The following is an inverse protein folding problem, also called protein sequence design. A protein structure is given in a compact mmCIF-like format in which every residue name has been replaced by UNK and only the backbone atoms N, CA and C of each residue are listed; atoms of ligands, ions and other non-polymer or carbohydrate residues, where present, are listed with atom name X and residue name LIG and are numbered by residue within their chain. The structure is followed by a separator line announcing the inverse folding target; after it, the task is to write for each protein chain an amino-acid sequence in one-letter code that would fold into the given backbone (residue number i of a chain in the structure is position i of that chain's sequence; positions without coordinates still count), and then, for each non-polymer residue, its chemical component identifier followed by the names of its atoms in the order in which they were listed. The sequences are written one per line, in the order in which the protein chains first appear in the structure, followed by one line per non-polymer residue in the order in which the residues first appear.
data_IF_455119849121
#
_entry.id   IF_455119849121
#
_cell.length_a   1.000
_cell.length_b   1.000
_cell.length_c   1.000
_cell.angle_alpha   90.00
_cell.angle_beta   90.00
_cell.angle_gamma   90.00
#
_symmetry.space_group_name_H-M   'P 1'
#
loop_
_entity.id
_entity.type
_entity.pdbx_description
1 polymer ?
#
# COMPACT_ATOMS: atom_id res chain seq x y z
N UNK A 1 29.92 -29.25 -32.99
CA UNK A 1 30.70 -28.39 -33.80
C UNK A 1 29.55 -27.65 -34.62
N UNK A 2 28.84 -26.57 -33.86
CA UNK A 2 27.93 -25.89 -34.49
C UNK A 2 28.67 -25.37 -35.78
N UNK A 3 28.28 -24.90 -37.28
CA UNK A 3 28.65 -24.32 -38.11
C UNK A 3 28.81 -22.70 -37.60
N UNK A 4 29.93 -22.25 -38.62
CA UNK A 4 29.47 -20.31 -38.63
C UNK A 4 28.41 -19.75 -38.75
N UNK A 5 27.71 -20.50 -39.82
CA UNK A 5 26.18 -20.43 -40.22
C UNK A 5 25.24 -20.06 -39.29
N UNK A 6 25.04 -21.46 -38.64
CA UNK A 6 24.40 -21.45 -37.29
C UNK A 6 24.34 -20.25 -36.32
N UNK A 7 25.69 -20.10 -36.36
CA UNK A 7 26.50 -19.12 -34.79
C UNK A 7 25.51 -17.83 -35.12
N UNK A 8 25.32 -17.63 -36.48
CA UNK A 8 25.34 -15.71 -36.94
C UNK A 8 23.42 -16.13 -36.57
N UNK A 9 22.99 -17.04 -37.56
CA UNK A 9 21.63 -17.49 -37.01
C UNK A 9 20.84 -17.40 -35.50
N UNK A 10 21.82 -17.82 -34.57
CA UNK A 10 21.38 -17.78 -32.86
C UNK A 10 21.70 -16.54 -32.51
N UNK A 11 22.85 -15.52 -32.97
CA UNK A 11 23.25 -14.28 -32.18
C UNK A 11 21.57 -13.52 -32.85
N UNK A 12 21.61 -13.43 -33.92
CA UNK A 12 20.46 -12.45 -34.94
C UNK A 12 19.13 -12.80 -34.32
N UNK A 13 18.59 -14.18 -33.81
CA UNK A 13 17.60 -14.26 -33.45
C UNK A 13 17.92 -13.69 -31.43
N UNK A 14 18.62 -14.32 -30.74
CA UNK A 14 18.98 -13.47 -29.57
C UNK A 14 18.93 -11.89 -29.76
N UNK A 15 19.54 -11.13 -30.78
CA UNK A 15 19.49 -9.73 -30.80
C UNK A 15 17.94 -9.15 -30.80
N UNK A 16 17.51 -9.97 -31.67
CA UNK A 16 16.00 -9.37 -32.10
C UNK A 16 14.95 -9.93 -31.02
N UNK A 17 14.96 -11.25 -29.93
CA UNK A 17 14.44 -11.45 -29.22
C UNK A 17 15.06 -10.32 -27.77
N UNK A 18 15.79 -9.45 -27.64
CA UNK A 18 16.82 -8.98 -26.91
C UNK A 18 15.57 -7.34 -26.86
N UNK A 19 15.88 -7.12 -28.50
CA UNK A 19 15.32 -5.67 -28.32
C UNK A 19 13.86 -5.95 -28.67
N UNK A 20 12.99 -6.85 -28.16
CA UNK A 20 11.56 -6.80 -28.93
C UNK A 20 11.19 -6.93 -27.26
N UNK A 21 11.59 -7.30 -26.19
CA UNK A 21 11.37 -6.93 -25.10
C UNK A 21 11.14 -5.12 -24.68
N UNK A 22 10.00 -5.75 -24.13
CA UNK A 22 9.36 -4.32 -23.22
C UNK A 22 10.81 -3.67 -21.88
N UNK A 23 11.04 -4.54 -21.38
CA UNK A 23 12.01 -4.26 -20.31
C UNK A 23 13.10 -3.60 -21.05
N UNK A 24 13.40 -2.65 -20.32
CA UNK A 24 15.12 -1.98 -20.72
C UNK A 24 16.11 -3.03 -20.08
N UNK A 25 16.95 -3.29 -21.16
CA UNK A 25 18.35 -4.02 -20.94
C UNK A 25 19.26 -3.62 -21.60
N UNK A 26 20.18 -3.26 -19.84
CA UNK A 26 21.55 -2.49 -20.77
C UNK A 26 22.68 -4.00 -19.92
N UNK A 27 23.82 -3.48 -20.42
CA UNK A 27 24.94 -3.99 -19.84
C UNK A 27 26.02 -3.08 -19.76
N UNK A 28 26.54 -2.94 -18.45
CA UNK A 28 27.64 -2.12 -18.02
C UNK A 28 28.83 -2.98 -18.02
N UNK A 29 29.86 -2.38 -18.15
CA UNK A 29 31.56 -2.71 -18.05
C UNK A 29 32.14 -2.21 -16.99
N UNK A 30 32.13 -3.57 -15.90
CA UNK A 30 33.04 -2.54 -14.54
C UNK A 30 34.65 -2.43 -14.65
N UNK A 31 35.19 -2.98 -15.81
CA UNK A 31 36.54 -2.86 -15.55
C UNK A 31 37.13 -1.82 -16.18
N UNK A 32 36.24 -0.92 -17.11
CA UNK A 32 36.43 0.66 -17.64
C UNK A 32 35.78 1.50 -15.96
N UNK A 33 36.91 2.86 -16.40
CA UNK A 33 36.42 4.21 -15.11
C UNK A 33 34.70 4.63 -15.11
N UNK A 34 34.30 4.34 -14.12
CA UNK A 34 32.76 4.40 -13.87
C UNK A 34 31.54 3.70 -14.38
N UNK A 35 31.95 2.45 -14.36
CA UNK A 35 30.92 0.94 -15.20
C UNK A 35 30.18 1.67 -15.89
N UNK A 36 30.39 1.88 -17.57
CA UNK A 36 30.11 2.63 -18.19
C UNK A 36 28.78 1.56 -18.91
N UNK A 37 27.80 1.76 -19.62
CA UNK A 37 26.96 1.01 -20.54
C UNK A 37 27.89 1.11 -21.37
N UNK A 38 27.73 -0.18 -21.82
CA UNK A 38 28.36 -0.76 -23.47
C UNK A 38 27.25 -1.61 -24.35
N UNK A 39 25.86 -1.90 -23.49
CA UNK A 39 25.02 -2.01 -24.73
C UNK A 39 23.84 -1.93 -23.85
N UNK A 40 22.60 -1.37 -25.14
CA UNK A 40 21.16 -1.34 -24.13
C UNK A 40 20.55 -2.01 -25.51
N UNK A 41 19.29 -2.17 -25.05
CA UNK A 41 17.97 -3.07 -25.84
C UNK A 41 16.89 -1.68 -26.33
N UNK A 42 16.30 -1.55 -27.44
CA UNK A 42 15.04 -0.68 -27.96
C UNK A 42 14.14 -0.32 -26.43
N UNK A 43 14.13 -1.17 -25.59
CA UNK A 43 12.66 -1.16 -24.55
C UNK A 43 13.77 -0.45 -23.62
N UNK A 44 14.84 -0.35 -23.72
CA UNK A 44 15.63 0.88 -22.71
C UNK A 44 15.74 2.35 -23.59
N UNK A 45 16.32 2.29 -24.77
CA UNK A 45 15.56 3.84 -25.23
C UNK A 45 14.22 3.69 -25.34
N UNK A 46 12.99 3.35 -25.82
CA UNK A 46 11.42 3.19 -25.57
C UNK A 46 10.99 4.24 -24.34
N UNK A 47 12.03 3.32 -23.11
CA UNK A 47 11.37 3.41 -21.93
C UNK A 47 11.54 5.09 -21.26
N UNK A 48 13.43 5.07 -21.81
CA UNK A 48 14.02 6.39 -21.06
C UNK A 48 13.64 7.61 -21.86
N UNK A 49 13.71 7.52 -23.38
CA UNK A 49 13.48 8.42 -24.32
C UNK A 49 14.92 8.75 -24.67
N UNK A 50 15.93 7.92 -24.09
CA UNK A 50 17.18 8.35 -24.30
C UNK A 50 17.77 7.94 -25.85
N UNK A 51 18.57 7.84 -26.83
CA UNK A 51 19.30 7.30 -28.20
C UNK A 51 20.39 6.91 -27.22
N UNK A 52 20.55 5.45 -28.28
CA UNK A 52 22.03 4.52 -27.68
C UNK A 52 22.85 5.47 -28.33
N UNK A 53 23.49 6.40 -28.86
CA UNK A 53 24.15 7.29 -29.32
C UNK A 53 24.50 8.36 -28.15
N UNK A 54 23.51 8.22 -27.20
CA UNK A 54 23.57 9.37 -26.27
C UNK A 54 24.02 8.63 -24.68
N UNK A 55 23.81 7.55 -24.66
CA UNK A 55 24.08 7.34 -23.36
C UNK A 55 25.06 5.91 -23.88
N UNK A 56 25.72 5.37 -24.49
CA UNK A 56 27.18 4.54 -24.34
C UNK A 56 28.38 4.98 -23.78
N UNK A 57 28.69 4.47 -23.42
CA UNK A 57 30.24 4.88 -22.47
C UNK A 57 29.60 6.00 -21.08
N UNK A 58 28.28 5.98 -20.69
CA UNK A 58 27.80 6.80 -19.76
C UNK A 58 27.49 6.30 -18.45
N UNK A 59 27.42 6.60 -17.01
CA UNK A 59 26.74 5.51 -16.08
C UNK A 59 25.47 5.81 -16.09
N UNK A 60 24.93 4.84 -15.59
CA UNK A 60 22.84 5.10 -15.67
C UNK A 60 22.73 6.14 -14.67
N UNK A 61 23.47 6.54 -14.05
CA UNK A 61 23.10 7.73 -12.94
C UNK A 61 22.67 8.69 -13.19
N UNK A 62 22.40 9.29 -14.91
CA UNK A 62 21.95 10.18 -15.33
C UNK A 62 20.18 9.80 -15.28
N UNK A 63 19.43 8.59 -15.11
CA UNK A 63 18.50 8.34 -14.74
C UNK A 63 18.07 9.43 -13.53
N UNK A 64 19.19 9.24 -12.71
CA UNK A 64 18.52 9.85 -10.86
C UNK A 64 18.17 11.16 -10.89
N UNK A 65 17.27 11.52 -10.20
CA UNK A 65 16.83 12.89 -10.00
C UNK A 65 16.32 12.95 -8.21
N UNK A 66 15.56 14.23 -8.12
CA UNK A 66 15.35 14.95 -7.03
C UNK A 66 14.43 13.93 -6.24
N UNK A 67 13.54 12.81 -6.68
CA UNK A 67 12.47 11.79 -5.83
C UNK A 67 13.70 10.14 -5.83
N UNK A 68 14.87 10.18 -6.32
CA UNK A 68 15.43 9.35 -6.34
C UNK A 68 15.93 8.68 -4.66
N UNK A 69 15.71 7.70 -4.18
CA UNK A 69 15.65 7.44 -2.83
C UNK A 69 17.19 6.91 -2.65
N UNK A 70 18.17 8.13 -1.56
CA UNK A 70 19.35 7.91 -1.81
C UNK A 70 19.42 5.98 -1.24
N UNK A 71 19.21 5.67 -0.55
CA UNK A 71 19.45 4.39 0.23
C UNK A 71 19.46 3.06 -1.06
N UNK A 72 18.10 2.97 -1.84
CA UNK A 72 18.24 2.35 -2.78
C UNK A 72 19.47 2.71 -3.84
N UNK A 73 20.25 3.75 -3.80
CA UNK A 73 21.07 4.24 -4.74
C UNK A 73 22.76 3.40 -3.98
N UNK A 74 22.48 3.50 -2.94
CA UNK A 74 23.57 3.05 -1.85
C UNK A 74 23.75 1.58 -2.08
N UNK A 75 22.20 1.08 -1.75
CA UNK A 75 22.13 -0.27 -2.29
C UNK A 75 22.74 -0.86 -3.13
N UNK A 76 22.57 -0.26 -4.68
CA UNK A 76 23.41 -0.65 -5.82
C UNK A 76 24.43 -0.76 -6.05
N UNK A 77 25.09 0.48 -5.54
CA UNK A 77 26.32 0.57 -5.10
C UNK A 77 26.71 -0.52 -4.46
N UNK A 78 26.44 -0.87 -3.30
CA UNK A 78 27.25 -1.83 -2.78
C UNK A 78 27.29 -3.09 -3.13
N UNK A 79 25.89 -3.06 -4.08
CA UNK A 79 25.62 -4.54 -4.40
C UNK A 79 26.79 -4.73 -5.92
N UNK A 80 27.13 -3.60 -6.19
CA UNK A 80 28.33 -3.94 -7.79
C UNK A 80 29.49 -3.95 -6.92
N UNK A 81 29.74 -2.89 -5.77
CA UNK A 81 30.99 -2.85 -5.59
C UNK A 81 31.77 -4.39 -4.96
N UNK A 82 30.97 -5.29 -4.29
CA UNK A 82 30.99 -6.70 -3.78
C UNK A 82 30.64 -7.46 -5.19
N UNK A 83 30.66 -7.49 -6.24
CA UNK A 83 29.93 -8.19 -7.04
C UNK A 83 28.30 -9.18 -6.69
N UNK A 84 27.51 -8.69 -6.38
CA UNK A 84 25.68 -9.10 -6.14
C UNK A 84 24.58 -8.85 -6.39
N UNK A 85 24.12 -9.69 -6.63
CA UNK A 85 22.87 -9.38 -7.27
C UNK A 85 22.21 -8.19 -6.28
N UNK A 86 21.31 -7.23 -7.14
CA UNK A 86 20.41 -6.64 -6.31
C UNK A 86 18.99 -6.50 -7.28
N UNK A 87 17.89 -5.97 -6.62
CA UNK A 87 16.55 -5.78 -6.67
C UNK A 87 15.51 -4.34 -6.14
N UNK A 88 15.82 -3.88 -6.60
CA UNK A 88 15.26 -2.61 -5.78
C UNK A 88 13.78 -1.73 -6.76
N UNK A 89 13.11 -0.46 -6.52
CA UNK A 89 12.00 -0.16 -6.93
C UNK A 89 12.50 1.24 -6.84
N UNK A 90 13.03 2.14 -8.07
CA UNK A 90 13.42 3.63 -7.34
C UNK A 90 12.76 4.50 -8.17
N UNK A 91 12.37 5.50 -8.32
CA UNK A 91 12.40 6.86 -9.04
C UNK A 91 13.33 7.36 -9.85
N UNK A 92 13.21 7.32 -11.21
CA UNK A 92 13.95 7.38 -12.55
C UNK A 92 13.58 8.67 -13.32
N UNK A 93 14.21 9.24 -14.05
CA UNK A 93 13.62 10.43 -14.85
C UNK A 93 14.24 10.37 -16.13
N UNK A 94 12.87 10.15 -17.52
CA UNK A 94 13.68 9.81 -18.69
C UNK A 94 13.84 11.26 -18.96
N UNK A 95 14.56 11.63 -20.38
CA UNK A 95 14.81 12.81 -20.93
C UNK A 95 13.83 13.47 -21.10
N UNK A 96 12.45 13.73 -21.13
CA UNK A 96 11.68 14.17 -21.07
C UNK A 96 11.38 15.01 -19.61
N UNK A 97 11.83 14.78 -18.48
CA UNK A 97 12.00 14.97 -17.52
C UNK A 97 11.18 15.17 -16.55
N UNK A 98 10.19 13.89 -17.06
CA UNK A 98 8.99 13.74 -15.96
C UNK A 98 9.66 12.27 -15.24
N UNK A 99 9.12 11.58 -14.29
CA UNK A 99 9.68 10.38 -13.57
C UNK A 99 8.88 9.37 -13.68
N UNK A 100 9.51 8.14 -13.65
CA UNK A 100 8.53 6.53 -13.51
C UNK A 100 9.28 5.44 -12.36
N UNK A 101 8.61 4.85 -11.92
CA UNK A 101 9.05 4.01 -10.93
C UNK A 101 9.76 2.89 -11.80
N UNK A 102 10.63 2.68 -11.69
CA UNK A 102 11.69 1.49 -12.24
C UNK A 102 12.08 0.19 -11.21
N UNK A 103 11.55 -0.71 -11.63
CA UNK A 103 11.78 -1.69 -10.91
C UNK A 103 13.22 -2.68 -11.68
N UNK A 104 14.44 -1.82 -11.25
CA UNK A 104 15.81 -2.78 -11.52
C UNK A 104 16.21 -3.51 -10.68
N UNK A 105 16.64 -4.61 -11.76
CA UNK A 105 17.38 -5.94 -11.11
C UNK A 105 19.12 -5.51 -11.95
N UNK A 106 19.79 -5.90 -11.07
CA UNK A 106 21.55 -5.71 -11.78
C UNK A 106 21.85 -7.41 -10.88
N UNK A 107 22.19 -7.79 -12.12
CA UNK A 107 23.02 -9.24 -11.77
C UNK A 107 24.51 -9.25 -11.99
N UNK A 108 25.40 -9.68 -11.84
CA UNK A 108 26.70 -9.82 -12.12
C UNK A 108 27.15 -10.92 -13.23
N UNK A 109 27.61 -10.48 -14.03
CA UNK A 109 28.23 -11.78 -15.02
C UNK A 109 29.67 -11.93 -15.64
N UNK A 110 30.01 -13.26 -15.36
CA UNK A 110 31.42 -13.56 -16.10
C UNK A 110 31.53 -13.84 -17.66
N UNK A 111 32.11 -13.05 -18.41
CA UNK A 111 32.35 -13.34 -19.43
C UNK A 111 33.55 -14.16 -19.52
N UNK A 112 35.08 -13.62 -19.10
CA UNK A 112 36.28 -13.71 -19.06
C UNK A 112 36.89 -13.83 -17.87
N UNK A 113 37.98 -14.42 -17.73
CA UNK A 113 38.84 -14.57 -16.24
C UNK A 113 38.57 -13.23 -16.01
N UNK A 114 38.60 -12.69 -14.21
CA UNK A 114 38.50 -11.40 -13.73
C UNK A 114 38.10 -10.03 -14.65
N UNK A 115 37.24 -10.30 -15.12
CA UNK A 115 36.19 -9.36 -15.89
C UNK A 115 34.57 -9.28 -15.76
N UNK A 116 33.86 -8.62 -14.67
CA UNK A 116 32.74 -8.56 -14.21
C UNK A 116 31.91 -7.81 -15.56
N UNK A 117 30.94 -7.49 -15.78
CA UNK A 117 29.53 -7.08 -16.89
C UNK A 117 28.23 -6.97 -15.38
N UNK A 118 27.79 -5.93 -15.23
CA UNK A 118 26.74 -6.21 -15.09
C UNK A 118 25.29 -6.15 -15.98
N UNK A 119 24.33 -7.13 -15.73
CA UNK A 119 23.61 -6.79 -16.64
C UNK A 119 21.87 -6.43 -15.72
N UNK A 120 21.75 -5.18 -16.39
CA UNK A 120 20.19 -4.36 -15.35
C UNK A 120 19.56 -4.40 -16.65
N UNK A 121 18.03 -4.91 -15.91
CA UNK A 121 17.08 -5.13 -16.51
C UNK A 121 15.87 -4.27 -15.40
N UNK A 122 15.57 -3.33 -16.26
CA UNK A 122 14.10 -2.29 -16.11
C UNK A 122 13.15 -2.62 -16.62
N UNK A 123 12.07 -2.20 -15.41
CA UNK A 123 11.01 -2.45 -15.88
C UNK A 123 10.00 -0.73 -14.84
N UNK A 124 9.21 -0.66 -16.26
CA UNK A 124 8.48 0.81 -16.03
C UNK A 124 7.50 -0.21 -14.87
N UNK A 125 7.47 0.17 -13.62
CA UNK A 125 5.82 -0.26 -12.65
C UNK A 125 5.07 0.86 -12.13
N UNK A 126 4.98 2.17 -12.80
CA UNK A 126 4.89 3.29 -12.27
C UNK A 126 3.28 2.95 -12.52
N UNK A 127 2.44 2.66 -13.30
CA UNK A 127 0.83 1.93 -13.75
C UNK A 127 0.78 0.68 -12.40
N UNK A 128 0.80 0.08 -12.34
CA UNK A 128 0.57 -0.99 -11.37
C UNK A 128 1.14 -0.22 -9.95
N UNK A 129 1.92 0.41 -9.69
CA UNK A 129 2.11 1.46 -8.13
C UNK A 129 0.76 2.64 -8.16
N UNK A 130 0.74 3.04 -9.16
CA UNK A 130 0.04 4.09 -9.13
C UNK A 130 -1.89 3.53 -8.67
N UNK A 131 -2.07 2.52 -9.59
CA UNK A 131 -3.39 1.86 -9.48
C UNK A 131 -3.36 1.19 -8.08
N UNK A 132 -2.39 0.62 -7.81
CA UNK A 132 -2.30 -0.36 -5.76
C UNK A 132 -2.54 1.02 -4.95
N UNK A 133 -1.71 2.42 -5.43
CA UNK A 133 -2.02 3.32 -4.10
C UNK A 133 -3.17 3.95 -4.07
N UNK A 134 -4.00 3.82 -5.62
CA UNK A 134 -5.38 4.81 -5.73
C UNK A 134 -6.65 3.52 -5.33
N UNK A 135 -6.13 2.46 -5.30
CA UNK A 135 -6.80 1.24 -4.67
C UNK A 135 -6.97 1.67 -3.28
N UNK A 136 -5.72 1.31 -2.99
CA UNK A 136 -5.56 1.75 -1.14
C UNK A 136 -6.35 2.61 -0.85
N UNK A 137 -6.03 4.11 -1.67
CA UNK A 137 -7.32 5.41 -1.06
C UNK A 137 -8.85 4.79 -1.00
N UNK A 138 -9.03 4.71 -2.30
CA UNK A 138 -10.05 4.07 -2.37
C UNK A 138 -10.91 3.49 -0.96
N UNK A 139 -10.23 2.60 -0.71
CA UNK A 139 -10.04 1.47 0.64
C UNK A 139 -10.30 2.46 1.36
N UNK A 140 -9.79 3.28 2.19
CA UNK A 140 -9.18 3.70 3.07
C UNK A 140 -10.42 5.11 3.19
N UNK A 141 -11.07 5.68 1.83
CA UNK A 141 -11.81 6.64 2.20
C UNK A 141 -13.39 5.58 2.19
N UNK A 142 -13.37 4.23 1.38
CA UNK A 142 -14.93 3.97 1.66
C UNK A 142 -14.86 3.29 3.68
N UNK A 143 -13.45 2.78 4.33
CA UNK A 143 -13.74 2.61 5.57
C UNK A 143 -13.65 4.03 6.33
N UNK A 144 -13.76 5.14 6.17
CA UNK A 144 -13.25 5.94 6.85
C UNK A 144 -15.35 6.83 6.51
N UNK A 145 -15.89 6.56 5.44
CA UNK A 145 -17.16 6.75 5.04
C UNK A 145 -18.47 5.71 5.75
N UNK A 146 -17.89 4.63 6.16
CA UNK A 146 -18.60 3.70 7.12
C UNK A 146 -18.45 3.79 8.05
N UNK A 147 -18.02 4.60 9.12
CA UNK A 147 -18.73 4.96 10.56
C UNK A 147 -18.07 6.40 10.70
N UNK A 148 -19.45 6.86 10.04
CA UNK A 148 -19.59 8.57 10.57
C UNK A 148 -20.29 8.48 11.75
N UNK A 149 -19.44 8.88 13.11
CA UNK A 149 -19.97 9.93 14.31
C UNK A 149 -20.42 11.17 13.67
N UNK A 150 -21.93 10.95 13.76
CA UNK A 150 -23.37 12.03 13.62
C UNK A 150 -23.53 12.73 14.83
N UNK A 151 -23.25 14.06 14.91
CA UNK A 151 -24.00 14.85 16.10
C UNK A 151 -25.22 14.65 15.65
N UNK A 152 -26.13 14.68 16.51
CA UNK A 152 -27.94 14.54 16.25
C UNK A 152 -27.95 15.66 17.00
N UNK A 153 -28.01 16.08 18.67
CA UNK A 153 -28.18 16.76 20.14
C UNK A 153 -27.25 17.21 20.28
N UNK A 154 -27.44 18.04 21.46
CA UNK A 154 -26.33 18.71 21.96
C UNK A 154 -25.67 17.79 23.22
N UNK A 155 -24.29 17.44 23.20
CA UNK A 155 -24.01 15.90 23.82
C UNK A 155 -24.80 15.08 23.64
N UNK A 156 -25.31 14.59 22.38
CA UNK A 156 -25.74 12.67 21.52
C UNK A 156 -24.86 12.70 20.59
N UNK A 157 -24.56 12.12 20.08
CA UNK A 157 -23.89 11.58 18.72
C UNK A 157 -24.49 10.01 18.18
N UNK A 158 -23.92 9.68 17.10
CA UNK A 158 -24.89 8.55 16.67
C UNK A 158 -23.56 8.15 15.23
N UNK A 159 -23.01 6.95 15.74
CA UNK A 159 -22.74 5.84 14.79
C UNK A 159 -22.99 4.44 14.55
N UNK A 160 -23.65 5.03 13.26
CA UNK A 160 -23.91 3.97 12.63
C UNK A 160 -23.23 2.43 11.52
N UNK A 161 -23.07 1.40 12.22
CA UNK A 161 -22.27 0.27 12.06
C UNK A 161 -22.98 -0.79 10.68
N UNK A 162 -22.27 -0.62 9.67
CA UNK A 162 -22.85 -1.00 8.22
C UNK A 162 -22.03 -2.05 7.67
N UNK A 163 -22.55 -3.07 7.60
CA UNK A 163 -21.26 -3.94 6.85
C UNK A 163 -21.10 -5.03 8.01
N UNK A 164 -19.64 -5.61 8.08
CA UNK A 164 -19.01 -6.01 8.86
C UNK A 164 -18.26 -5.20 10.26
N UNK A 165 -18.41 -6.13 11.20
CA UNK A 165 -17.05 -5.40 12.35
C UNK A 165 -16.18 -6.06 12.79
N UNK A 166 -14.79 -5.67 12.33
CA UNK A 166 -13.94 -6.32 12.90
C UNK A 166 -12.74 -5.45 13.26
N UNK A 167 -11.41 -6.03 13.75
CA UNK A 167 -10.22 -5.20 14.55
C UNK A 167 -9.69 -3.88 13.83
N UNK A 168 -9.49 -3.79 12.72
CA UNK A 168 -9.19 -2.90 11.97
C UNK A 168 -10.22 -1.31 11.97
N UNK A 169 -11.94 -1.85 12.16
CA UNK A 169 -12.71 -1.19 12.16
C UNK A 169 -12.86 -0.58 13.64
N UNK A 170 -12.21 -1.46 14.77
CA UNK A 170 -12.34 -0.93 16.08
C UNK A 170 -11.66 0.05 16.15
N UNK A 171 -10.57 -0.25 15.73
CA UNK A 171 -9.28 0.77 16.03
C UNK A 171 -9.87 2.15 15.24
N UNK A 172 -10.33 2.34 14.60
CA UNK A 172 -10.49 3.34 13.47
C UNK A 172 -11.65 3.94 14.35
N UNK A 173 -12.44 3.52 15.10
CA UNK A 173 -13.54 4.11 15.80
C UNK A 173 -12.56 4.86 17.02
N UNK A 174 -11.87 3.67 17.72
CA UNK A 174 -11.54 4.65 18.42
C UNK A 174 -10.50 5.54 18.45
N UNK A 175 -9.61 5.37 17.41
CA UNK A 175 -9.06 6.66 16.91
C UNK A 175 -9.96 8.05 16.37
N UNK A 176 -11.31 7.86 15.59
CA UNK A 176 -12.35 8.67 15.40
C UNK A 176 -12.71 9.06 16.82
N UNK A 177 -12.85 8.92 17.89
CA UNK A 177 -13.43 9.46 18.82
C UNK A 177 -12.70 10.10 19.91
N UNK A 178 -11.01 9.19 19.95
CA UNK A 178 -10.29 10.10 21.14
C UNK A 178 -9.83 12.03 20.02
N UNK A 179 -9.82 11.40 18.85
CA UNK A 179 -9.58 12.93 17.92
C UNK A 179 -11.10 13.47 18.65
N UNK A 180 -12.08 13.38 18.15
CA UNK A 180 -13.24 14.28 18.29
C UNK A 180 -13.61 14.79 19.74
N UNK A 181 -13.31 13.95 20.44
CA UNK A 181 -13.80 14.02 21.86
C UNK A 181 -12.95 15.35 22.78
N UNK A 182 -11.69 15.85 21.79
CA UNK A 182 -10.55 16.85 22.52
C UNK A 182 -11.47 18.03 21.96
N UNK A 183 -13.18 18.05 21.09
CA UNK A 183 -13.43 19.09 20.81
C UNK A 183 -15.06 19.00 21.17
N UNK A 184 -15.58 18.16 21.09
CA UNK A 184 -17.16 17.60 22.06
C UNK A 184 -17.08 16.74 22.90
N UNK A 185 -17.61 17.42 24.14
CA UNK A 185 -17.67 16.39 25.15
C UNK A 185 -19.39 16.22 25.27
N UNK A 186 -19.57 14.92 24.31
CA UNK A 186 -20.38 14.18 24.18
C UNK A 186 -21.11 13.04 25.33
N UNK A 187 -22.23 13.46 25.91
CA UNK A 187 -22.49 12.45 26.68
C UNK A 187 -22.64 10.82 26.91
N UNK A 188 -23.30 10.68 25.47
CA UNK A 188 -24.25 9.58 25.15
C UNK A 188 -23.16 9.60 23.09
N UNK A 189 -23.16 8.54 23.02
CA UNK A 189 -22.51 8.08 22.28
C UNK A 189 -23.58 6.57 21.45
N UNK A 190 -24.97 6.58 20.16
CA UNK A 190 -25.81 5.55 20.07
C UNK A 190 -24.52 5.44 19.30
N UNK A 191 -24.65 3.80 19.43
CA UNK A 191 -24.06 2.71 18.60
C UNK A 191 -25.45 1.80 17.80
N UNK A 192 -25.51 2.08 16.76
CA UNK A 192 -26.34 1.38 15.85
C UNK A 192 -25.84 0.44 15.16
N UNK A 193 -26.39 -1.14 15.66
CA UNK A 193 -25.73 -1.87 15.00
C UNK A 193 -26.94 -2.45 13.96
N UNK A 194 -28.39 -1.95 13.42
CA UNK A 194 -29.20 -1.89 12.95
C UNK A 194 -28.73 -2.61 11.36
N UNK A 195 -27.62 -1.83 10.45
CA UNK A 195 -26.78 -2.38 9.71
C UNK A 195 -26.05 -2.86 9.30
N UNK A 196 -25.39 -3.95 10.70
CA UNK A 196 -24.81 -4.66 10.41
C UNK A 196 -25.30 -6.35 9.79
N UNK A 197 -24.61 -6.57 8.80
CA UNK A 197 -24.72 -7.88 7.82
C UNK A 197 -24.55 -8.86 8.39
N UNK A 198 -23.54 -8.96 9.23
CA UNK A 198 -22.55 -10.01 10.07
C UNK A 198 -22.15 -9.77 11.08
N UNK A 199 -21.91 -10.63 12.28
CA UNK A 199 -21.37 -10.43 13.51
C UNK A 199 -20.91 -12.32 13.88
N UNK A 200 -19.85 -12.02 14.33
CA UNK A 200 -18.72 -13.17 14.76
C UNK A 200 -18.56 -12.80 16.11
N UNK A 201 -18.11 -14.27 16.59
CA UNK A 201 -18.05 -14.72 17.93
C UNK A 201 -17.10 -13.17 18.99
N UNK A 202 -16.46 -12.09 18.13
CA UNK A 202 -15.89 -11.52 18.86
C UNK A 202 -16.73 -10.46 19.12
N UNK A 203 -17.96 -10.05 18.34
CA UNK A 203 -19.22 -9.40 18.48
C UNK A 203 -19.13 -8.44 20.09
N UNK A 204 -19.53 -9.49 20.98
CA UNK A 204 -19.79 -9.06 22.29
C UNK A 204 -18.67 -8.62 22.93
N UNK A 205 -17.34 -8.90 22.76
CA UNK A 205 -16.17 -8.53 23.43
C UNK A 205 -16.07 -7.22 22.44
N UNK A 206 -16.04 -7.23 21.17
CA UNK A 206 -15.69 -5.64 21.07
C UNK A 206 -16.85 -4.52 21.78
N UNK A 207 -18.16 -5.20 21.56
CA UNK A 207 -19.09 -3.96 22.34
C UNK A 207 -18.37 -3.78 23.65
N UNK A 208 -18.00 -4.67 24.44
CA UNK A 208 -17.33 -4.46 25.97
C UNK A 208 -15.85 -3.38 25.60
N UNK A 209 -15.44 -3.67 24.91
CA UNK A 209 -13.99 -2.75 24.91
C UNK A 209 -14.65 -1.60 24.09
N UNK A 210 -15.81 -1.57 23.37
CA UNK A 210 -16.12 0.15 22.98
C UNK A 210 -16.50 1.08 24.48
N UNK A 211 -17.46 -0.10 25.14
CA UNK A 211 -18.13 0.55 25.77
C UNK A 211 -16.71 0.99 27.23
N UNK A 212 -16.11 0.08 27.53
CA UNK A 212 -14.95 0.70 28.38
C UNK A 212 -14.03 1.80 27.83
N UNK A 213 -13.96 1.83 26.48
CA UNK A 213 -13.17 3.20 26.18
C UNK A 213 -13.61 4.45 25.62
N UNK A 214 -15.27 4.11 26.01
CA UNK A 214 -16.30 5.15 26.18
C UNK A 214 -16.52 5.98 27.36
N UNK A 215 -16.52 4.69 28.47
CA UNK A 215 -16.37 5.08 29.61
C UNK A 215 -15.23 5.74 30.34
N UNK A 216 -14.18 5.71 30.28
CA UNK A 216 -12.60 5.90 30.40
C UNK A 216 -12.94 7.33 30.10
N UNK A 217 -13.54 7.79 28.71
CA UNK A 217 -13.41 8.95 28.22
C UNK A 217 -14.73 10.19 28.74
N UNK A 218 -15.53 9.52 29.60
CA UNK A 218 -16.76 9.99 30.33
C UNK A 218 -17.95 10.24 29.38
N UNK A 219 -18.22 9.30 28.60
CA UNK A 219 -19.23 9.25 27.44
C UNK A 219 -19.97 7.72 28.07
N UNK A 220 -21.72 7.61 27.78
CA UNK A 220 -22.12 6.79 27.70
C UNK A 220 -22.26 5.88 26.43
N UNK A 221 -22.48 4.40 26.27
CA UNK A 221 -22.83 3.49 25.50
C UNK A 221 -24.35 3.63 25.10
N UNK A 222 -24.90 3.59 24.68
CA UNK A 222 -26.22 2.82 23.54
C UNK A 222 -26.55 2.32 22.83
N UNK A 223 -27.08 1.65 22.82
CA UNK A 223 -27.13 0.62 21.62
C UNK A 223 -28.54 0.36 21.39
N UNK A 224 -28.60 0.59 20.06
CA UNK A 224 -29.85 0.28 19.25
C UNK A 224 -29.94 -0.45 18.11
N UNK A 225 -30.83 -0.90 17.40
CA UNK A 225 -30.46 -1.87 16.17
C UNK A 225 -30.42 -3.47 16.74
N UNK A 226 -30.52 -3.81 17.72
CA UNK A 226 -30.01 -5.14 17.90
C UNK A 226 -31.40 -6.44 17.27
N UNK A 227 -30.59 -7.03 16.51
CA UNK A 227 -31.40 -8.01 16.35
C UNK A 227 -31.96 -9.28 16.88
N UNK A 228 -32.84 -10.12 17.11
CA UNK A 228 -33.02 -11.03 17.39
C UNK A 228 -32.00 -12.21 18.06
N UNK A 229 -31.17 -12.23 16.72
CA UNK A 229 -29.89 -13.21 16.79
C UNK A 229 -28.46 -12.77 17.60
N UNK A 230 -28.72 -11.31 17.49
CA UNK A 230 -27.80 -10.75 18.18
C UNK A 230 -27.96 -10.70 19.61
N UNK A 231 -29.31 -10.58 20.22
CA UNK A 231 -29.86 -10.67 21.86
C UNK A 231 -29.31 -11.89 21.91
N UNK A 232 -29.77 -13.13 21.25
CA UNK A 232 -29.46 -14.66 21.39
C UNK A 232 -27.84 -14.53 21.33
N UNK A 233 -26.98 -14.10 20.86
CA UNK A 233 -26.02 -14.19 21.11
C UNK A 233 -25.19 -13.66 22.43
N UNK A 234 -25.39 -12.57 23.01
CA UNK A 234 -25.09 -11.86 23.62
C UNK A 234 -25.50 -12.37 24.84
N UNK A 235 -26.94 -12.64 25.15
CA UNK A 235 -27.19 -13.61 26.68
C UNK A 235 -26.51 -14.99 26.99
N UNK A 236 -26.09 -15.18 25.73
CA UNK A 236 -24.76 -16.34 26.26
C UNK A 236 -22.91 -16.26 26.40
N UNK A 237 -22.99 -14.64 26.97
CA UNK A 237 -21.80 -14.21 27.19
C UNK A 237 -21.82 -13.96 28.77
N UNK A 238 -20.19 -14.78 29.53
CA UNK A 238 -20.79 -14.66 30.86
C UNK A 238 -20.28 -13.00 30.88
N UNK A 239 -19.65 -12.18 30.15
CA UNK A 239 -19.69 -10.84 30.76
C UNK A 239 -20.64 -10.06 31.30
N UNK A 240 -20.94 -9.41 32.04
CA UNK A 240 -22.48 -8.75 32.72
C UNK A 240 -22.55 -7.23 31.46
N UNK A 241 -23.24 -7.47 30.42
CA UNK A 241 -24.05 -6.33 29.78
C UNK A 241 -24.74 -5.21 30.53
N UNK A 242 -25.26 -5.69 31.78
CA UNK A 242 -26.68 -5.48 31.96
C UNK A 242 -26.19 -3.50 32.38
N UNK A 243 -25.47 -2.76 31.90
CA UNK A 243 -25.31 -1.56 32.50
C UNK A 243 -24.72 -0.66 31.29
N UNK A 244 -24.68 -1.38 29.92
CA UNK A 244 -25.49 -0.81 28.30
C UNK A 244 -26.68 -0.81 28.22
N UNK A 245 -26.99 0.53 28.05
CA UNK A 245 -28.50 1.30 27.71
C UNK A 245 -28.84 0.75 26.23
N UNK A 246 -30.02 -0.25 26.42
CA UNK A 246 -30.55 -0.82 24.91
C UNK A 246 -31.52 -0.03 24.87
N UNK A 247 -31.80 0.07 23.08
CA UNK A 247 -33.36 0.86 22.70
C UNK A 247 -33.43 -0.02 21.85
N UNK A 248 -34.66 -0.44 21.13
CA UNK A 248 -35.25 -0.69 19.38
C UNK A 248 -34.60 0.32 18.60
N UNK A 249 -34.72 1.36 18.64
CA UNK A 249 -34.79 2.51 17.69
C UNK A 249 -33.68 3.65 18.21
N UNK A 250 -32.91 4.41 17.27
CA UNK A 250 -32.69 5.88 17.66
C UNK A 250 -34.07 6.57 18.31
N UNK A 251 -34.64 6.49 17.42
CA UNK A 251 -36.03 6.91 18.11
C UNK A 251 -36.72 6.84 19.16
N UNK A 252 -36.43 5.65 19.81
CA UNK A 252 -36.93 5.16 21.14
C UNK A 252 -35.65 5.89 22.34
N UNK A 253 -34.90 6.34 21.69
CA UNK A 253 -33.39 6.18 22.39
C UNK A 253 -33.68 8.11 22.86
N UNK A 254 -33.69 8.87 21.79
CA UNK A 254 -33.40 9.95 22.30
C UNK A 254 -34.56 10.55 22.92
N UNK A 255 -35.74 10.53 23.26
CA UNK A 255 -36.35 11.39 24.35
C UNK A 255 -35.71 10.92 25.81
N UNK A 256 -35.56 9.16 26.04
CA UNK A 256 -34.87 9.01 26.97
C UNK A 256 -33.39 9.50 27.21
N UNK A 257 -32.71 9.79 27.10
CA UNK A 257 -31.55 10.46 26.82
C UNK A 257 -31.37 12.33 27.18
N UNK A 258 -32.08 12.51 27.06
CA UNK A 258 -32.72 14.11 27.24
C UNK A 258 -32.77 14.68 28.57
N UNK A 259 -32.94 13.31 29.37
CA UNK A 259 -33.48 13.69 31.00
C UNK A 259 -31.89 13.79 31.56
#
# INVERSE_FOLDING_TARGET
MTTPEAQDSKWSILNKALHSSQSGIIVTDSSLPDNPIIYLNQGFSLMTGYKEEEVLGENCRFLQGPLTNPHHVDEIRSAISHNHSVSVTLVNYPKDGSFFHNQLTIDPTYIEEDKYYFIGVQKDVTIEITAQEQLQQALEEAERLSTPIVPIEEGISVLPLIGTLNERRIEMLFNSFTSRNTTSKDRYLILDVSGLAQFNDSFGRDILNIYNWLKLMGTQLVLTGISPDMAIYMSTIEDDMSFILVYQSIKDALPKLKL
#
